data_IF_640481502857
#
_entry.id   IF_640481502857
#
_cell.length_a   1.000
_cell.length_b   1.000
_cell.length_c   1.000
_cell.angle_alpha   90.00
_cell.angle_beta   90.00
_cell.angle_gamma   90.00
#
_symmetry.space_group_name_H-M   'P 1'
#
loop_
_entity.id
_entity.type
_entity.pdbx_description
1 polymer ?
#
# COMPACT_ATOMS: atom_id res chain seq x y z
N UNK A 1 -33.71 -6.96 24.18
CA UNK A 1 -33.86 -7.40 22.70
C UNK A 1 -32.23 -7.07 22.71
N UNK A 2 -31.52 -8.07 21.62
CA UNK A 2 -29.69 -7.97 21.80
C UNK A 2 -29.53 -6.90 21.31
N UNK A 3 -30.48 -5.71 20.57
CA UNK A 3 -29.01 -4.15 20.11
C UNK A 3 -29.56 -3.26 20.98
N UNK A 4 -29.84 -3.37 22.08
CA UNK A 4 -29.88 -2.05 23.07
C UNK A 4 -28.62 -1.27 23.38
N UNK A 5 -27.33 -1.65 22.53
CA UNK A 5 -26.24 -1.19 22.28
C UNK A 5 -26.56 0.11 22.54
N UNK A 6 -26.65 1.23 23.26
CA UNK A 6 -26.18 2.66 23.42
C UNK A 6 -24.96 3.01 22.78
N UNK A 7 -24.67 2.83 21.40
CA UNK A 7 -23.15 3.93 21.41
C UNK A 7 -23.11 4.98 21.34
N UNK A 8 -22.89 5.62 22.32
CA UNK A 8 -22.41 6.65 23.21
C UNK A 8 -21.41 7.28 21.97
N UNK A 9 -22.17 7.94 21.21
CA UNK A 9 -21.49 8.87 19.54
C UNK A 9 -21.41 9.77 20.28
N UNK A 10 -20.17 10.76 20.69
CA UNK A 10 -20.08 12.02 20.52
C UNK A 10 -20.51 12.59 19.64
N UNK A 11 -21.83 13.82 20.02
CA UNK A 11 -22.44 14.58 19.40
C UNK A 11 -21.25 15.53 18.72
N UNK A 12 -20.49 16.01 19.05
CA UNK A 12 -18.83 16.83 17.74
C UNK A 12 -17.98 15.84 18.10
N UNK A 13 -17.55 15.74 16.99
CA UNK A 13 -16.28 15.06 17.02
C UNK A 13 -15.42 16.07 16.30
N UNK A 14 -14.64 16.46 16.99
CA UNK A 14 -13.50 17.59 16.77
C UNK A 14 -12.92 17.34 15.73
N UNK A 15 -12.57 18.32 14.51
CA UNK A 15 -11.49 17.99 13.61
C UNK A 15 -10.09 17.21 14.36
N UNK A 16 -9.98 17.82 15.07
CA UNK A 16 -7.92 17.65 16.30
C UNK A 16 -8.32 15.64 15.91
N UNK A 17 -9.10 15.15 16.15
CA UNK A 17 -9.56 13.76 16.38
C UNK A 17 -9.16 12.85 14.95
N UNK A 18 -8.90 13.52 13.52
CA UNK A 18 -8.78 13.11 12.60
C UNK A 18 -7.77 13.15 11.99
N UNK A 19 -7.13 12.60 11.32
CA UNK A 19 -5.62 12.35 10.54
C UNK A 19 -6.31 12.63 8.91
N UNK A 20 -6.00 13.70 7.95
CA UNK A 20 -6.68 13.67 6.53
C UNK A 20 -5.75 12.64 5.85
N UNK A 21 -5.71 12.05 5.10
CA UNK A 21 -4.73 11.10 4.69
C UNK A 21 -5.57 11.20 2.49
N UNK A 22 -4.42 11.20 1.96
CA UNK A 22 -4.62 11.55 0.71
C UNK A 22 -4.52 10.18 -0.48
N UNK A 23 -5.86 10.40 -0.54
CA UNK A 23 -6.04 8.58 -1.68
C UNK A 23 -5.61 9.31 -2.87
N UNK A 24 -4.91 8.94 -3.21
CA UNK A 24 -4.28 8.68 -4.94
C UNK A 24 -5.09 7.95 -5.86
N UNK A 25 -5.69 8.39 -6.77
CA UNK A 25 -6.19 8.03 -7.43
C UNK A 25 -6.00 7.15 -9.06
N UNK A 26 -4.22 6.98 -8.50
CA UNK A 26 -3.71 6.00 -9.87
C UNK A 26 -4.13 4.00 -9.07
N UNK A 27 -4.19 3.22 -9.73
CA UNK A 27 -4.35 2.11 -9.53
C UNK A 27 -3.24 1.18 -10.04
N UNK A 28 -2.31 0.98 -8.63
CA UNK A 28 -1.13 0.40 -9.76
C UNK A 28 -1.61 -0.73 -9.78
N UNK A 29 -0.76 -1.54 -11.08
CA UNK A 29 -1.48 -2.85 -11.24
C UNK A 29 -0.57 -4.14 -10.37
N UNK A 30 -1.26 -4.86 -9.94
CA UNK A 30 -0.33 -5.91 -9.50
C UNK A 30 0.21 -7.37 -10.61
N UNK A 31 -0.36 -7.11 -11.65
CA UNK A 31 0.26 -7.64 -13.02
C UNK A 31 1.00 -7.13 -14.10
N UNK A 32 0.48 -6.06 -14.35
CA UNK A 32 0.83 -4.78 -15.56
C UNK A 32 1.04 -3.67 -14.79
N UNK A 33 2.31 -3.17 -15.38
CA UNK A 33 3.01 -1.96 -15.11
C UNK A 33 1.48 -1.04 -15.97
N UNK A 34 1.16 0.17 -14.89
CA UNK A 34 0.33 1.40 -15.19
C UNK A 34 1.27 2.72 -15.75
N UNK A 35 1.36 2.86 -16.86
CA UNK A 35 1.78 4.57 -17.01
C UNK A 35 0.71 5.69 -16.84
N UNK A 36 0.95 5.93 -15.50
CA UNK A 36 -0.34 7.39 -15.60
C UNK A 36 0.63 8.04 -14.86
N UNK A 37 1.03 9.42 -16.09
CA UNK A 37 1.65 11.07 -15.99
C UNK A 37 1.39 12.14 -16.33
N UNK A 38 -0.42 11.62 -16.17
CA UNK A 38 -1.09 13.46 -16.46
C UNK A 38 -1.95 13.23 -15.30
N UNK A 39 -2.19 14.26 -14.28
CA UNK A 39 -3.17 14.31 -13.99
C UNK A 39 -3.52 13.34 -12.31
N UNK A 40 -2.64 12.90 -11.79
CA UNK A 40 -3.00 12.19 -10.55
C UNK A 40 -4.10 13.47 -9.48
N UNK A 41 -5.33 12.58 -9.53
CA UNK A 41 -6.15 13.22 -8.76
C UNK A 41 -6.27 12.46 -7.46
N UNK A 42 -6.24 13.58 -6.30
CA UNK A 42 -6.19 13.46 -4.82
C UNK A 42 -7.63 13.76 -4.09
N UNK A 43 -7.86 12.14 -3.54
CA UNK A 43 -9.29 12.92 -2.77
C UNK A 43 -8.95 12.46 -1.18
N UNK A 44 -9.41 13.44 -0.34
CA UNK A 44 -9.12 13.38 1.11
C UNK A 44 -9.47 12.76 2.04
N UNK A 45 -9.44 11.91 2.50
CA UNK A 45 -9.88 10.91 3.06
C UNK A 45 -9.66 11.40 5.06
N UNK A 46 -10.55 11.09 5.82
CA UNK A 46 -10.64 11.08 7.15
C UNK A 46 -10.14 9.98 7.79
N UNK A 47 -9.26 9.58 8.44
CA UNK A 47 -8.87 8.89 9.64
C UNK A 47 -8.70 8.86 10.73
N UNK A 48 -9.36 8.16 11.83
CA UNK A 48 -9.48 8.65 12.88
C UNK A 48 -8.14 8.51 13.57
N UNK A 49 -7.56 9.36 14.24
CA UNK A 49 -6.33 9.07 15.01
C UNK A 49 -5.70 8.08 15.92
N UNK A 50 -7.45 7.71 16.40
CA UNK A 50 -7.22 6.28 17.44
C UNK A 50 -7.09 5.03 16.50
N UNK A 51 -7.73 5.13 15.48
CA UNK A 51 -7.05 3.82 14.54
C UNK A 51 -5.74 3.27 14.37
N UNK A 52 -5.04 4.77 13.57
CA UNK A 52 -3.64 5.53 13.05
C UNK A 52 -2.61 5.03 14.45
N UNK A 53 -3.06 4.98 15.81
CA UNK A 53 -1.71 4.58 16.51
C UNK A 53 -1.73 3.75 17.24
N UNK A 54 -2.94 3.37 17.13
CA UNK A 54 -3.47 2.29 18.14
C UNK A 54 -3.77 0.98 17.43
N UNK A 55 -4.30 0.64 16.31
CA UNK A 55 -4.46 -0.26 15.84
C UNK A 55 -3.60 -0.25 14.45
N UNK A 56 -3.34 0.61 14.01
CA UNK A 56 -2.14 0.51 12.77
C UNK A 56 0.09 1.04 13.61
N UNK A 57 -0.64 1.42 14.60
CA UNK A 57 1.16 1.51 15.26
C UNK A 57 1.32 2.46 14.73
N UNK A 58 1.18 3.37 13.85
CA UNK A 58 2.12 4.39 13.20
C UNK A 58 1.80 5.55 14.07
N UNK A 59 3.26 6.13 14.28
CA UNK A 59 3.88 7.32 14.85
C UNK A 59 3.76 8.81 14.02
N UNK A 60 3.70 8.46 12.72
CA UNK A 60 3.62 9.56 11.64
C UNK A 60 2.55 9.72 10.73
N UNK A 61 1.75 10.06 11.02
CA UNK A 61 0.44 10.20 9.72
C UNK A 61 0.78 11.00 8.88
N UNK A 62 1.87 12.11 8.71
CA UNK A 62 1.64 12.78 7.44
C UNK A 62 2.47 12.33 6.17
N UNK A 63 2.96 10.69 6.10
CA UNK A 63 3.51 9.73 5.11
C UNK A 63 2.93 8.85 4.48
N UNK A 64 1.24 8.67 5.28
CA UNK A 64 0.72 7.99 5.01
C UNK A 64 -0.66 8.56 3.84
N UNK A 65 -0.73 7.66 2.25
CA UNK A 65 -1.12 7.67 1.33
C UNK A 65 -2.34 6.77 1.16
N UNK A 66 -3.53 6.44 0.68
CA UNK A 66 -4.02 5.03 0.09
C UNK A 66 -3.90 4.82 -1.28
N UNK A 67 -4.09 4.00 -1.79
CA UNK A 67 -4.49 3.49 -3.39
C UNK A 67 -4.91 2.28 -3.42
N UNK A 68 -5.97 2.60 -4.78
CA UNK A 68 -6.86 1.43 -5.23
C UNK A 68 -5.87 -0.06 -5.98
N UNK A 69 -5.63 -1.14 -5.12
CA UNK A 69 -5.37 -2.26 -6.24
C UNK A 69 -5.98 -2.71 -7.40
N UNK A 70 -5.27 -2.79 -8.71
CA UNK A 70 -5.93 -3.32 -9.28
C UNK A 70 -4.86 -5.24 -10.27
N UNK A 71 -6.11 -5.93 -10.21
CA UNK A 71 -5.36 -7.07 -10.59
C UNK A 71 -5.36 -7.95 -9.86
N UNK A 72 -4.40 -9.03 -10.35
CA UNK A 72 -4.33 -10.43 -9.38
C UNK A 72 -3.12 -10.88 -9.01
N UNK A 73 -2.40 -10.33 -9.32
CA UNK A 73 -0.51 -10.48 -9.46
C UNK A 73 -0.49 -10.73 -7.55
N UNK A 74 -0.93 -10.21 -6.78
CA UNK A 74 -0.91 -10.35 -5.32
C UNK A 74 -2.17 -11.17 -4.56
N UNK A 75 -2.71 -11.66 -5.42
CA UNK A 75 -3.50 -12.63 -4.52
C UNK A 75 -2.92 -14.36 -4.15
N UNK A 76 -3.52 -14.44 -2.70
CA UNK A 76 -4.57 -13.58 -2.38
C UNK A 76 -4.26 -12.83 -1.23
N UNK A 77 -2.94 -12.27 -0.93
CA UNK A 77 -3.16 -10.99 -0.01
C UNK A 77 -3.73 -9.58 -0.27
N UNK A 78 -3.72 -9.30 -1.55
CA UNK A 78 -4.25 -8.39 -2.45
C UNK A 78 -4.90 -8.45 -3.22
N UNK A 79 -6.48 -8.49 -3.49
CA UNK A 79 -7.50 -8.75 -4.48
C UNK A 79 -7.52 -7.61 -5.19
N UNK A 80 -8.14 -7.53 -6.67
CA UNK A 80 -8.76 -6.46 -7.14
C UNK A 80 -9.40 -5.62 -6.32
N UNK A 81 -8.87 -4.07 -6.79
CA UNK A 81 -9.76 -3.10 -6.38
C UNK A 81 -9.91 -3.17 -4.29
N UNK A 82 -9.13 -3.60 -3.71
CA UNK A 82 -8.83 -3.27 -2.49
C UNK A 82 -7.98 -2.04 -2.23
N UNK A 83 -8.69 -1.03 -0.96
CA UNK A 83 -7.64 -0.23 -0.89
C UNK A 83 -5.76 -0.87 0.54
N UNK A 84 -5.04 0.09 -0.09
CA UNK A 84 -4.11 0.11 0.54
C UNK A 84 -3.66 0.73 1.33
N UNK A 85 -3.07 0.96 2.14
CA UNK A 85 -2.61 2.23 3.21
C UNK A 85 -0.76 1.78 3.18
N UNK A 86 -0.71 2.85 2.49
CA UNK A 86 1.21 3.13 2.19
C UNK A 86 1.69 4.24 3.03
N UNK A 87 3.19 3.50 3.76
CA UNK A 87 3.70 4.90 4.13
C UNK A 87 4.94 5.04 3.30
N UNK A 88 4.79 6.52 3.25
CA UNK A 88 5.76 6.64 1.64
C UNK A 88 7.01 7.03 2.23
N UNK A 89 7.19 6.78 3.94
CA UNK A 89 8.88 7.17 4.16
C UNK A 89 9.10 6.05 4.49
N UNK A 90 8.84 4.58 4.57
CA UNK A 90 9.34 3.27 4.72
C UNK A 90 9.55 2.89 3.54
N UNK A 91 10.78 3.05 2.82
CA UNK A 91 11.49 2.04 1.67
C UNK A 91 12.63 1.12 2.14
N UNK A 92 12.99 0.82 2.96
CA UNK A 92 13.60 -0.32 3.64
C UNK A 92 13.04 -1.68 2.97
N UNK A 93 13.42 -2.30 2.31
CA UNK A 93 13.38 -3.51 1.95
C UNK A 93 13.56 -4.78 2.52
N UNK A 94 14.71 -4.80 3.38
CA UNK A 94 16.08 -5.59 3.72
C UNK A 94 15.11 -6.87 4.75
N UNK A 95 14.46 -6.25 5.18
CA UNK A 95 13.73 -6.83 6.03
C UNK A 95 12.29 -7.75 5.36
N UNK A 96 12.08 -7.64 4.05
CA UNK A 96 11.57 -7.96 3.52
C UNK A 96 9.42 -7.13 3.29
N UNK A 97 8.59 -7.67 2.82
CA UNK A 97 6.89 -6.80 2.88
C UNK A 97 7.27 -6.90 1.52
N UNK A 98 5.76 -6.14 1.33
CA UNK A 98 5.45 -5.64 -0.11
C UNK A 98 5.01 -4.21 0.10
N UNK A 99 5.11 -3.39 -1.02
CA UNK A 99 5.99 -2.12 -1.25
C UNK A 99 5.20 -1.64 -2.77
N UNK A 100 4.73 -0.34 -2.56
CA UNK A 100 4.25 0.41 -4.09
C UNK A 100 5.74 0.76 -4.62
N UNK A 101 5.70 -0.09 -5.84
CA UNK A 101 7.21 0.70 -6.58
C UNK A 101 6.92 0.93 -7.80
N UNK A 102 8.09 1.87 -8.68
CA UNK A 102 8.07 1.99 -9.75
C UNK A 102 8.89 0.84 -10.54
N UNK A 103 8.93 0.66 -11.48
CA UNK A 103 9.92 -0.22 -12.62
C UNK A 103 9.96 0.47 -13.90
N UNK A 104 11.12 1.02 -14.05
CA UNK A 104 10.93 2.15 -15.38
C UNK A 104 9.90 2.92 -15.76
N UNK A 105 9.83 3.54 -14.46
CA UNK A 105 8.12 4.58 -14.39
C UNK A 105 7.01 3.94 -14.69
N UNK A 106 6.61 2.28 -14.65
CA UNK A 106 5.27 2.23 -14.47
C UNK A 106 5.22 1.33 -13.20
N UNK A 107 3.97 1.49 -12.42
CA UNK A 107 3.73 1.46 -10.60
C UNK A 107 3.16 0.06 -10.80
N UNK A 108 3.82 -0.86 -9.69
CA UNK A 108 3.56 -2.02 -9.16
C UNK A 108 3.72 -2.17 -7.80
N UNK A 109 2.29 -3.28 -7.50
CA UNK A 109 2.68 -3.78 -5.80
C UNK A 109 3.47 -4.94 -5.92
N UNK A 110 4.22 -5.49 -5.44
CA UNK A 110 4.94 -6.49 -5.50
C UNK A 110 5.63 -6.96 -3.64
N UNK A 111 5.86 -8.10 -3.41
CA UNK A 111 6.98 -8.15 -2.26
C UNK A 111 8.21 -8.46 -2.83
N UNK A 112 9.09 -7.69 -1.84
CA UNK A 112 10.46 -7.34 -2.36
C UNK A 112 11.28 -8.43 -1.39
N UNK A 113 11.78 -9.23 -1.90
CA UNK A 113 13.50 -9.91 -0.97
C UNK A 113 14.63 -9.71 -1.75
N UNK A 114 15.64 -9.17 -0.77
CA UNK A 114 17.13 -9.14 -1.25
C UNK A 114 17.78 -10.52 -0.56
N UNK A 115 18.50 -11.19 -1.86
CA UNK A 115 19.39 -12.57 -1.70
C UNK A 115 20.53 -11.84 -1.21
N UNK A 116 20.98 -12.87 -0.99
CA UNK A 116 21.99 -12.61 -0.18
C UNK A 116 23.59 -12.09 -1.30
N UNK A 117 23.37 -12.53 -2.16
CA UNK A 117 24.01 -12.22 -3.46
C UNK A 117 23.87 -10.54 -4.16
N UNK A 118 22.68 -9.90 -3.56
CA UNK A 118 22.77 -8.51 -3.26
C UNK A 118 21.54 -8.56 -4.79
N UNK A 119 21.28 -9.53 -5.08
CA UNK A 119 19.97 -9.39 -6.64
C UNK A 119 18.84 -9.01 -5.61
N UNK A 120 17.78 -8.48 -6.04
CA UNK A 120 16.73 -8.10 -5.49
C UNK A 120 15.22 -9.00 -6.30
N UNK A 121 15.12 -9.92 -5.82
CA UNK A 121 13.50 -10.57 -5.83
C UNK A 121 12.18 -9.42 -5.82
N UNK A 122 11.64 -9.63 -7.28
CA UNK A 122 10.09 -8.91 -7.62
C UNK A 122 9.38 -10.32 -7.58
N UNK A 123 8.48 -10.09 -6.49
CA UNK A 123 7.68 -11.31 -6.04
C UNK A 123 6.31 -10.78 -6.15
N UNK A 124 5.40 -11.69 -7.18
CA UNK A 124 3.62 -11.84 -6.86
C UNK A 124 3.53 -12.55 -6.41
N UNK A 125 2.55 -12.15 -5.37
CA UNK A 125 2.19 -13.63 -4.32
C UNK A 125 0.98 -14.52 -4.88
N UNK A 126 0.40 -14.50 -5.87
CA UNK A 126 0.05 -15.49 -7.16
C UNK A 126 1.30 -15.92 -7.44
N UNK A 127 2.09 -16.90 -7.25
CA UNK A 127 3.72 -17.25 -7.76
C UNK A 127 2.80 -18.51 -9.36
N UNK A 128 1.57 -18.94 -8.95
CA UNK A 128 1.39 -19.51 -9.95
C UNK A 128 1.26 -19.11 -11.17
N UNK A 129 0.41 -17.97 -11.63
CA UNK A 129 0.15 -17.02 -12.64
C UNK A 129 1.37 -16.52 -12.97
N UNK A 130 2.32 -15.87 -11.78
CA UNK A 130 2.80 -15.09 -11.85
C UNK A 130 4.44 -15.21 -11.73
N UNK A 131 5.27 -15.42 -11.91
CA UNK A 131 6.92 -15.92 -12.03
C UNK A 131 7.76 -15.25 -11.44
N UNK A 132 8.29 -15.08 -10.07
CA UNK A 132 9.33 -13.98 -9.65
C UNK A 132 10.34 -13.91 -10.42
N UNK A 133 10.37 -12.73 -10.46
CA UNK A 133 11.56 -11.74 -11.34
C UNK A 133 12.52 -11.09 -10.68
N UNK A 134 13.70 -11.62 -11.16
CA UNK A 134 15.25 -11.16 -10.27
C UNK A 134 15.85 -10.04 -11.04
N UNK A 135 15.85 -8.87 -10.11
CA UNK A 135 17.12 -7.63 -10.99
C UNK A 135 18.12 -7.99 -10.10
N UNK A 136 19.59 -8.28 -10.97
CA UNK A 136 20.86 -8.29 -11.00
C UNK A 136 21.13 -6.68 -10.76
N UNK A 137 22.06 -6.74 -9.77
CA UNK A 137 23.07 -5.71 -9.65
C UNK A 137 23.97 -5.12 -10.68
N UNK A 138 23.65 -5.58 -11.91
CA UNK A 138 24.27 -5.46 -13.35
C UNK A 138 23.08 -5.10 -13.93
N UNK A 139 22.11 -5.57 -13.65
CA UNK A 139 21.14 -4.86 -14.68
C UNK A 139 20.49 -3.03 -14.50
N UNK A 140 20.48 -2.92 -16.25
CA UNK A 140 19.95 -1.31 -15.90
C UNK A 140 18.31 -1.42 -16.19
N UNK A 141 18.15 -1.31 -14.97
CA UNK A 141 16.49 -0.99 -14.38
C UNK A 141 16.57 -0.01 -13.24
N UNK A 142 15.53 0.84 -13.89
CA UNK A 142 15.19 1.73 -12.63
C UNK A 142 14.03 1.69 -11.86
N UNK A 143 14.34 1.23 -10.86
CA UNK A 143 13.50 1.08 -9.79
C UNK A 143 13.28 1.58 -8.14
N UNK A 144 11.98 2.33 -8.23
CA UNK A 144 11.84 2.89 -7.03
C UNK A 144 11.15 2.94 -6.07
N UNK A 145 11.38 2.74 -5.14
CA UNK A 145 10.60 2.48 -3.77
C UNK A 145 9.57 3.99 -3.60
N UNK A 146 8.65 3.52 -4.05
CA UNK A 146 7.39 4.55 -3.30
C UNK A 146 6.95 4.52 -2.00
N UNK A 147 6.78 3.43 -1.26
CA UNK A 147 6.63 3.48 -0.40
C UNK A 147 6.13 1.59 0.33
N UNK A 148 6.11 1.17 1.79
CA UNK A 148 6.15 0.06 2.48
C UNK A 148 4.06 -0.07 2.46
N UNK A 149 3.72 -1.13 1.92
CA UNK A 149 2.28 -1.46 2.07
C UNK A 149 2.18 -1.39 3.83
N UNK A 150 1.18 -0.85 4.31
CA UNK A 150 0.94 -1.38 5.73
C UNK A 150 -0.42 -2.17 6.43
N UNK A 151 -1.41 -1.95 5.59
CA UNK A 151 -2.18 -2.16 5.64
C UNK A 151 -3.28 -2.50 4.67
N UNK A 152 -4.03 -3.26 4.49
CA UNK A 152 -4.89 -3.54 3.54
C UNK A 152 -6.46 -3.00 4.32
N UNK A 153 -7.06 -2.31 4.00
CA UNK A 153 -8.35 -1.63 4.64
C UNK A 153 -9.48 -2.17 4.17
N UNK A 154 -9.41 -2.87 3.16
CA UNK A 154 -10.37 -3.59 2.70
C UNK A 154 -11.10 -5.00 3.05
N UNK A 155 -9.64 -5.11 3.66
CA UNK A 155 -9.76 -6.73 4.50
C UNK A 155 -10.17 -6.86 5.95
N UNK A 156 -10.34 -6.07 6.34
CA UNK A 156 -10.69 -5.91 8.13
C UNK A 156 -9.19 -5.67 8.74
N UNK A 157 -9.62 -5.26 9.65
CA UNK A 157 -8.43 -5.42 10.79
C UNK A 157 -8.13 -6.66 11.38
#
# INVERSE_FOLDING_TARGET
>A
EYFDIKFNIPDEVEEADFTIVEHINISPSCGHGTSVYHDVEVTPVKLGNDLIKNIFKISTPKSLKTFQASGDSMSPSIEDGDILLVDTERKDFHNGGIFLITINEDWFIKRLRQKINGDLEIISDNKEKYPTETIRQSDEVTLDIKGRIIKNLSRGL
#
